data_IF_365377501847
#
_entry.id   IF_365377501847
#
_cell.length_a   1.000
_cell.length_b   1.000
_cell.length_c   1.000
_cell.angle_alpha   90.00
_cell.angle_beta   90.00
_cell.angle_gamma   90.00
#
_symmetry.space_group_name_H-M   'P 1'
#
loop_
_entity.id
_entity.type
_entity.pdbx_description
1 polymer ?
#
# COMPACT_ATOMS: atom_id res chain seq x y z
N UNK A 1 11.94 -1.51 -4.91
CA UNK A 1 10.39 -0.62 -4.50
C UNK A 1 10.07 0.90 -4.35
N UNK A 2 9.64 1.75 -4.63
CA UNK A 2 9.64 3.00 -4.32
C UNK A 2 8.49 3.20 -4.34
N UNK A 3 8.22 3.50 -2.51
CA UNK A 3 6.86 3.90 -2.24
C UNK A 3 6.53 5.70 -2.50
N UNK A 4 5.40 5.75 -2.62
CA UNK A 4 4.95 6.97 -2.49
C UNK A 4 4.08 7.13 -1.61
N UNK A 5 4.07 7.67 -0.32
CA UNK A 5 3.51 7.29 0.99
C UNK A 5 2.09 8.41 0.81
N UNK A 6 0.79 7.61 1.10
CA UNK A 6 -0.12 8.71 0.89
C UNK A 6 0.02 9.18 -0.53
N UNK A 7 0.26 8.34 -1.54
CA UNK A 7 -0.15 8.34 -3.19
C UNK A 7 -1.52 8.25 -3.27
N UNK A 8 -2.61 8.90 -3.69
CA UNK A 8 -4.37 8.72 -4.51
C UNK A 8 -3.88 8.39 -6.08
N UNK A 9 -4.30 6.86 -6.09
CA UNK A 9 -4.69 6.22 -7.40
C UNK A 9 -5.57 6.98 -8.49
N UNK A 10 -6.46 7.85 -8.00
CA UNK A 10 -7.13 9.00 -8.81
C UNK A 10 -6.35 9.77 -9.75
N UNK A 11 -4.64 10.60 -8.80
CA UNK A 11 -4.19 11.20 -9.38
C UNK A 11 -3.19 10.62 -10.10
N UNK A 12 -2.89 9.18 -9.72
CA UNK A 12 -1.77 8.58 -10.52
C UNK A 12 -2.10 7.85 -11.58
N UNK A 13 -3.84 7.88 -11.97
CA UNK A 13 -4.03 7.50 -13.15
C UNK A 13 -4.00 8.46 -14.02
N UNK A 14 -3.73 10.18 -13.61
CA UNK A 14 -3.05 11.11 -14.63
C UNK A 14 -1.96 11.86 -14.39
N UNK A 15 -1.02 11.00 -13.92
CA UNK A 15 0.37 11.14 -13.67
C UNK A 15 1.20 10.05 -14.62
N UNK A 16 1.83 11.27 -15.75
CA UNK A 16 2.43 10.15 -17.09
C UNK A 16 3.90 9.16 -16.68
N UNK A 17 4.38 10.02 -15.61
CA UNK A 17 5.77 9.34 -14.78
C UNK A 17 5.12 8.21 -14.20
N UNK A 18 4.18 8.24 -13.41
CA UNK A 18 3.30 7.08 -12.65
C UNK A 18 3.13 6.03 -13.62
N UNK A 19 1.97 6.34 -14.76
CA UNK A 19 1.21 4.95 -15.38
C UNK A 19 2.45 4.83 -16.75
N UNK A 20 3.54 5.69 -17.14
CA UNK A 20 4.84 5.11 -17.86
C UNK A 20 5.93 5.09 -17.28
N UNK A 21 5.61 4.83 -16.10
CA UNK A 21 7.20 4.78 -15.45
C UNK A 21 8.32 3.79 -15.97
N UNK A 22 8.41 2.98 -17.32
CA UNK A 22 8.85 2.84 -18.39
C UNK A 22 7.73 2.14 -19.29
N UNK A 23 7.66 3.26 -20.29
CA UNK A 23 6.59 2.78 -21.60
C UNK A 23 6.06 1.61 -21.80
N UNK A 24 7.15 0.61 -22.37
CA UNK A 24 6.69 -0.02 -23.15
C UNK A 24 6.78 -1.43 -22.12
N UNK A 25 7.21 -1.08 -20.80
CA UNK A 25 7.74 -2.58 -20.21
C UNK A 25 6.61 -2.31 -18.66
N UNK A 26 5.71 -1.89 -18.65
CA UNK A 26 5.19 -1.80 -17.27
C UNK A 26 4.01 -1.89 -17.05
N UNK A 27 3.52 -2.63 -16.08
CA UNK A 27 2.32 -2.83 -15.58
C UNK A 27 1.78 -1.56 -14.66
N UNK A 28 0.64 -1.03 -15.06
CA UNK A 28 -0.33 -0.55 -14.26
C UNK A 28 -1.38 -1.36 -13.58
N UNK A 29 -1.57 -1.28 -12.47
CA UNK A 29 -2.54 -1.59 -11.74
C UNK A 29 -3.29 -0.82 -11.02
N UNK A 30 -4.70 -0.46 -11.47
CA UNK A 30 -5.60 0.77 -11.02
C UNK A 30 -6.18 0.63 -9.87
N UNK A 31 -6.70 -0.36 -9.85
CA UNK A 31 -7.19 -1.04 -8.35
C UNK A 31 -6.65 -1.86 -7.63
N UNK A 32 -5.46 -1.61 -6.51
CA UNK A 32 -4.73 -2.31 -6.10
C UNK A 32 -5.51 -2.01 -4.09
N UNK A 33 -5.89 -2.64 -3.42
CA UNK A 33 -6.70 -2.35 -2.20
C UNK A 33 -5.69 -2.97 -1.14
N UNK A 34 -5.25 -1.92 -0.42
CA UNK A 34 -4.22 -2.04 0.83
C UNK A 34 -4.89 -2.70 1.61
N UNK A 35 -3.94 -3.10 2.69
CA UNK A 35 -4.73 -4.08 4.17
C UNK A 35 -4.94 -3.19 5.16
N UNK A 36 -4.64 -2.03 5.40
CA UNK A 36 -4.43 -0.65 5.98
C UNK A 36 -4.58 0.60 5.74
N UNK A 37 -5.45 1.35 5.85
CA UNK A 37 -5.33 2.87 5.35
C UNK A 37 -4.14 4.03 6.16
N UNK A 38 -3.04 3.02 6.52
CA UNK A 38 -2.24 3.52 6.85
C UNK A 38 -0.64 2.85 7.11
N UNK A 39 0.59 3.82 6.62
CA UNK A 39 1.81 2.84 6.63
C UNK A 39 2.20 1.66 6.94
N UNK A 40 2.04 1.71 8.36
CA UNK A 40 2.50 0.75 9.59
C UNK A 40 2.48 -0.76 8.73
N UNK A 41 1.18 -1.28 9.27
CA UNK A 41 0.45 -2.38 8.59
C UNK A 41 0.45 -2.24 7.35
N UNK A 42 0.02 -1.97 6.44
CA UNK A 42 0.29 -1.50 4.64
C UNK A 42 1.41 -2.11 4.74
N UNK A 43 2.47 -1.82 4.94
CA UNK A 43 3.59 -2.74 4.35
C UNK A 43 3.52 -3.96 5.00
N UNK A 44 3.82 -4.04 6.02
CA UNK A 44 3.75 -5.21 6.85
C UNK A 44 3.13 -6.49 6.11
N UNK A 45 2.08 -6.32 5.66
CA UNK A 45 0.86 -6.91 4.59
C UNK A 45 1.76 -7.07 3.39
N UNK A 46 1.74 -6.08 2.69
CA UNK A 46 2.67 -5.78 1.64
C UNK A 46 4.04 -6.72 1.03
N UNK A 47 4.65 -7.24 2.27
CA UNK A 47 6.17 -7.56 2.19
C UNK A 47 6.10 -9.03 2.84
N UNK A 48 5.25 -8.98 3.72
CA UNK A 48 5.01 -10.33 3.89
C UNK A 48 3.75 -11.32 2.84
N UNK A 49 2.88 -11.04 2.33
CA UNK A 49 2.27 -11.23 1.64
C UNK A 49 1.11 -12.37 2.05
N UNK A 50 0.48 -11.07 3.45
CA UNK A 50 -0.63 -11.81 4.20
C UNK A 50 -0.98 -10.90 5.33
N UNK A 51 -2.34 -10.89 6.08
CA UNK A 51 -2.94 -10.22 6.66
C UNK A 51 -2.20 -9.81 7.95
N UNK A 52 -2.46 -8.55 8.13
CA UNK A 52 -1.56 -7.98 9.56
C UNK A 52 -2.64 -9.02 10.72
N UNK A 53 -4.14 -8.92 10.87
CA UNK A 53 -4.50 -10.05 11.77
C UNK A 53 -4.14 -11.30 11.70
N UNK A 54 -3.07 -12.01 10.97
CA UNK A 54 -2.46 -13.02 10.75
C UNK A 54 -1.12 -13.05 11.20
N UNK A 55 -0.63 -12.27 10.68
CA UNK A 55 0.81 -11.70 11.22
C UNK A 55 1.21 -11.37 12.75
N UNK A 56 0.23 -10.63 13.10
CA UNK A 56 0.31 -9.93 14.49
C UNK A 56 0.91 -8.34 14.27
N UNK A 57 0.27 -7.92 12.86
CA UNK A 57 1.12 -6.71 12.93
C UNK A 57 -0.31 -5.42 12.36
N UNK A 58 -1.33 -5.60 13.25
CA UNK A 58 -2.91 -5.19 12.64
C UNK A 58 -3.25 -3.59 13.74
N UNK A 59 -2.38 -3.07 14.46
CA UNK A 59 -2.39 -1.71 14.67
C UNK A 59 -0.86 -1.25 14.66
N UNK A 60 -1.19 0.30 15.31
CA UNK A 60 -0.13 1.09 15.47
C UNK A 60 0.95 0.26 16.60
N UNK A 61 0.05 0.07 17.50
CA UNK A 61 0.44 -0.84 19.02
C UNK A 61 1.28 -1.62 18.75
N UNK A 62 0.74 -2.68 17.32
CA UNK A 62 1.69 -3.96 17.13
C UNK A 62 2.58 -4.24 15.89
N UNK A 63 3.38 -3.06 15.79
CA UNK A 63 3.92 -2.69 14.58
C UNK A 63 5.03 -3.35 14.66
N UNK A 64 5.62 -3.80 15.90
CA UNK A 64 6.84 -4.53 16.14
C UNK A 64 6.54 -6.32 16.52
N UNK A 65 5.33 -6.64 16.68
CA UNK A 65 4.57 -7.97 16.87
C UNK A 65 4.98 -8.77 15.20
N UNK A 66 5.40 -8.81 14.52
CA UNK A 66 5.68 -9.17 13.53
C UNK A 66 6.04 -10.97 14.08
N UNK A 67 5.31 -11.78 13.36
CA UNK A 67 5.72 -12.90 13.44
C UNK A 67 6.19 -13.76 13.01
N UNK A 68 7.64 -13.97 12.95
CA UNK A 68 8.76 -14.26 12.16
C UNK A 68 8.94 -15.99 11.84
N UNK A 69 8.25 -16.29 12.71
CA UNK A 69 7.86 -18.07 13.50
C UNK A 69 6.94 -18.74 12.81
N UNK A 70 6.32 -17.72 11.83
CA UNK A 70 4.71 -18.51 11.07
C UNK A 70 5.29 -17.93 9.75
N UNK A 71 5.50 -16.16 9.71
CA UNK A 71 5.57 -15.74 8.19
C UNK A 71 6.83 -15.25 7.81
N UNK A 72 7.58 -15.37 6.57
CA UNK A 72 8.69 -14.64 5.89
C UNK A 72 8.14 -13.49 5.51
N UNK A 73 8.97 -12.42 5.73
CA UNK A 73 9.25 -11.39 4.58
C UNK A 73 9.88 -11.90 2.93
N UNK A 74 9.27 -10.80 2.48
CA UNK A 74 10.00 -10.94 0.95
C UNK A 74 11.99 -10.85 1.15
N UNK A 75 11.93 -9.83 1.89
CA UNK A 75 13.12 -9.74 2.49
C UNK A 75 13.70 -10.90 3.19
N UNK A 76 13.54 -11.65 3.85
CA UNK A 76 13.70 -13.26 4.15
C UNK A 76 14.00 -13.62 2.78
N UNK A 77 13.04 -14.01 2.00
CA UNK A 77 13.24 -14.74 0.73
C UNK A 77 14.33 -14.40 0.00
N UNK A 78 14.50 -12.59 -0.14
CA UNK A 78 15.54 -12.30 -0.94
C UNK A 78 17.04 -12.58 -0.03
N UNK A 79 17.11 -12.41 0.82
CA UNK A 79 18.67 -12.49 1.73
C UNK A 79 19.02 -13.97 1.36
N UNK A 80 17.98 -15.07 2.05
CA UNK A 80 18.39 -16.41 1.41
C UNK A 80 19.01 -16.83 0.42
N UNK A 81 18.40 -15.94 -0.80
CA UNK A 81 18.85 -16.16 -2.50
C UNK A 81 20.03 -15.28 -2.54
N UNK A 82 20.62 -14.82 -1.80
CA UNK A 82 21.89 -14.27 -2.32
C UNK A 82 21.88 -12.56 -2.68
N UNK A 83 20.58 -11.85 -2.09
CA UNK A 83 20.59 -10.34 -2.63
C UNK A 83 21.19 -9.97 -1.17
N UNK A 84 21.59 -8.58 -2.02
CA UNK A 84 21.88 -7.82 -0.73
C UNK A 84 20.73 -6.62 -0.80
N UNK A 85 20.24 -6.48 0.58
CA UNK A 85 18.97 -5.95 0.80
C UNK A 85 19.21 -4.93 1.90
N UNK A 86 18.56 -3.55 0.90
CA UNK A 86 18.96 -2.24 1.85
C UNK A 86 17.55 -1.73 1.50
N UNK A 87 17.11 -1.33 2.69
CA UNK A 87 16.08 -0.03 3.05
C UNK A 87 16.57 1.58 3.65
N UNK A 88 15.72 2.30 2.80
CA UNK A 88 15.87 3.67 3.78
C UNK A 88 14.11 3.91 3.76
N UNK A 89 13.89 4.18 4.96
CA UNK A 89 12.19 4.31 5.47
C UNK A 89 12.51 5.75 6.37
N UNK A 90 10.82 6.15 6.75
CA UNK A 90 10.84 7.48 7.63
C UNK A 90 10.88 7.30 8.96
N UNK A 91 10.67 5.31 9.60
CA UNK A 91 10.28 5.32 10.89
C UNK A 91 10.74 3.56 10.55
N UNK A 92 11.73 3.46 11.88
CA UNK A 92 11.82 2.00 12.02
C UNK A 92 10.07 0.61 12.97
N UNK A 93 9.11 1.42 13.09
CA UNK A 93 8.05 1.00 12.53
C UNK A 93 6.95 0.22 11.56
N UNK A 94 8.05 0.68 10.04
CA UNK A 94 6.31 0.55 8.95
C UNK A 94 6.67 -0.76 8.22
N UNK A 95 7.98 -1.08 8.50
CA UNK A 95 8.74 -2.29 8.36
C UNK A 95 9.51 -3.44 9.15
N UNK A 96 9.51 -4.82 9.29
CA UNK A 96 10.37 -5.63 10.01
C UNK A 96 11.77 -5.44 9.80
N UNK A 97 12.96 -5.23 10.84
CA UNK A 97 14.44 -4.81 10.26
C UNK A 97 15.02 -6.34 9.75
N UNK A 98 14.57 -7.58 10.48
CA UNK A 98 15.14 -8.42 10.38
C UNK A 98 15.56 -8.83 8.45
N UNK A 99 17.02 -9.31 8.47
CA UNK A 99 17.30 -9.98 7.37
C UNK A 99 17.52 -8.50 6.55
N UNK A 100 17.39 -7.34 6.55
CA UNK A 100 18.33 -6.17 5.91
C UNK A 100 20.15 -6.44 5.87
N UNK A 101 20.34 -5.94 5.33
CA UNK A 101 22.10 -5.86 5.37
C UNK A 101 22.13 -4.41 5.77
N UNK A 102 21.25 -3.50 4.93
CA UNK A 102 21.41 -1.85 5.73
C UNK A 102 20.52 -1.37 6.07
N UNK A 103 19.98 -0.92 7.00
CA UNK A 103 18.58 -0.23 7.06
C UNK A 103 18.95 1.34 7.62
N UNK A 104 18.56 2.17 6.85
CA UNK A 104 18.23 3.16 7.15
C UNK A 104 17.10 3.82 7.65
N UNK A 105 17.38 4.90 8.41
CA UNK A 105 15.94 6.04 9.07
C UNK A 105 16.26 6.84 8.62
N UNK A 106 15.40 8.02 7.77
CA UNK A 106 15.84 9.04 6.94
C UNK A 106 14.34 9.87 7.60
N UNK A 107 14.86 11.03 8.02
CA UNK A 107 14.05 12.42 8.55
C UNK A 107 14.17 13.20 7.16
N UNK A 108 12.80 13.05 6.73
CA UNK A 108 12.87 13.86 5.20
C UNK A 108 12.59 15.48 5.52
N UNK A 109 12.39 16.19 6.50
CA UNK A 109 12.87 17.26 6.83
C UNK A 109 14.03 17.93 7.25
N UNK A 110 14.95 16.61 7.39
CA UNK A 110 16.38 17.51 8.41
C UNK A 110 17.09 17.02 6.79
N UNK A 111 16.81 15.89 5.45
CA UNK A 111 18.00 15.71 4.54
C UNK A 111 17.03 16.29 3.15
N UNK A 112 17.88 16.38 2.20
CA UNK A 112 17.77 15.96 0.58
C UNK A 112 17.27 14.46 0.22
N UNK A 113 16.81 14.44 0.28
CA UNK A 113 16.01 13.03 0.06
C UNK A 113 16.37 12.53 -1.37
N UNK A 114 16.05 13.31 -2.25
CA UNK A 114 16.87 13.31 -3.65
C UNK A 114 17.92 12.99 -4.00
N UNK A 115 18.93 13.78 -3.09
CA UNK A 115 20.42 13.38 -3.08
C UNK A 115 21.00 12.44 -2.62
N UNK A 116 19.99 11.94 -1.11
CA UNK A 116 20.28 10.78 -0.24
C UNK A 116 20.05 9.48 -1.11
N UNK A 117 18.80 9.47 -1.66
CA UNK A 117 18.43 8.21 -2.74
C UNK A 117 19.40 8.09 -4.26
N UNK A 118 20.03 9.19 -4.32
CA UNK A 118 21.08 8.89 -5.26
C UNK A 118 22.21 7.99 -4.87
N UNK A 119 22.47 8.72 -4.07
CA UNK A 119 24.13 8.24 -3.03
C UNK A 119 23.29 6.50 -2.86
N UNK A 120 22.35 6.00 -2.46
CA UNK A 120 21.79 4.94 -2.33
C UNK A 120 21.87 4.20 -3.98
N UNK A 121 21.81 4.58 -4.53
CA UNK A 121 21.13 4.05 -6.13
C UNK A 121 22.81 3.48 -6.81
N UNK A 122 23.52 4.63 -6.85
CA UNK A 122 25.10 4.68 -7.01
C UNK A 122 25.93 3.13 -6.34
N UNK A 123 25.52 3.39 -5.00
CA UNK A 123 26.06 2.28 -3.66
C UNK A 123 25.72 1.23 -4.56
N UNK A 124 23.65 0.83 -4.82
CA UNK A 124 23.65 -0.48 -5.50
C UNK A 124 24.22 -0.58 -6.69
N UNK A 125 24.09 0.33 -7.90
CA UNK A 125 24.89 0.36 -9.19
C UNK A 125 26.47 -0.50 -8.59
N UNK A 126 27.11 -0.09 -7.69
CA UNK A 126 28.47 -0.74 -7.58
C UNK A 126 28.73 -2.18 -7.02
N UNK A 127 27.74 -2.08 -6.32
CA UNK A 127 26.83 -4.07 -5.91
C UNK A 127 26.66 -4.40 -7.18
N UNK A 128 26.16 -4.00 -8.02
CA UNK A 128 25.70 -4.95 -9.30
C UNK A 128 26.80 -4.74 -10.78
N UNK A 129 27.52 -3.83 -10.53
CA UNK A 129 28.70 -4.12 -11.39
C UNK A 129 29.53 -5.46 -10.86
N UNK A 130 29.91 -5.53 -9.29
CA UNK A 130 30.30 -6.70 -8.75
C UNK A 130 29.21 -8.12 -8.85
N UNK A 131 28.17 -8.03 -9.74
CA UNK A 131 27.38 -8.79 -9.84
C UNK A 131 26.81 -9.59 -8.51
N UNK A 132 26.05 -8.70 -7.39
CA UNK A 132 25.87 -8.65 -6.43
C UNK A 132 24.15 -8.45 -6.57
N UNK A 133 23.79 -9.77 -6.35
CA UNK A 133 21.91 -8.95 -6.59
C UNK A 133 21.79 -8.06 -5.46
N UNK A 134 20.70 -7.21 -5.75
CA UNK A 134 20.43 -6.42 -4.69
C UNK A 134 18.84 -6.23 -4.83
N UNK A 135 18.17 -5.87 -3.24
CA UNK A 135 16.69 -5.56 -3.20
C UNK A 135 17.18 -4.06 -2.51
N UNK A 136 16.31 -3.12 -3.22
CA UNK A 136 16.48 -1.39 -2.50
C UNK A 136 15.09 -0.78 -2.57
N UNK A 137 14.41 -0.80 -0.85
CA UNK A 137 13.32 -0.02 -1.10
C UNK A 137 13.45 1.57 -0.74
N UNK A 138 13.25 2.54 -1.23
CA UNK A 138 12.99 3.79 -1.39
C UNK A 138 11.99 4.23 -0.83
N UNK A 139 11.71 5.31 0.33
CA UNK A 139 10.20 5.77 0.79
C UNK A 139 10.34 7.19 0.81
N UNK A 140 9.20 7.15 -0.23
CA UNK A 140 8.92 8.75 -0.30
C UNK A 140 7.82 9.48 0.44
N UNK A 141 8.10 10.38 2.11
CA UNK A 141 6.87 10.46 2.52
C UNK A 141 6.20 12.11 2.55
N UNK A 142 6.91 12.80 1.41
CA UNK A 142 6.83 14.28 1.35
C UNK A 142 5.04 14.44 0.99
N UNK A 143 4.41 13.68 0.86
CA UNK A 143 2.95 13.71 0.66
C UNK A 143 2.20 13.57 2.07
N UNK A 144 2.74 12.83 2.93
CA UNK A 144 2.44 12.51 4.46
C UNK A 144 2.43 13.43 5.18
N UNK A 145 4.17 13.88 5.15
CA UNK A 145 4.69 15.18 5.83
C UNK A 145 3.96 16.55 5.92
N UNK A 146 3.82 16.86 4.61
CA UNK A 146 2.92 17.95 4.43
C UNK A 146 1.70 17.74 5.01
N UNK A 147 1.06 16.97 4.93
CA UNK A 147 -0.59 16.70 5.63
C UNK A 147 -0.48 16.30 7.18
N UNK A 148 0.61 15.83 7.35
CA UNK A 148 0.85 15.84 9.49
C UNK A 148 0.78 17.50 9.21
N UNK A 149 1.43 18.56 8.70
CA UNK A 149 1.86 19.66 9.38
C UNK A 149 0.55 20.60 8.87
N UNK A 150 -0.39 20.32 7.70
CA UNK A 150 -1.19 21.15 7.43
C UNK A 150 -3.11 20.78 7.71
N UNK A 151 -2.72 19.22 7.78
CA UNK A 151 -3.74 19.14 8.38
C UNK A 151 -4.30 18.05 9.55
N UNK A 152 -3.45 17.23 10.10
CA UNK A 152 -3.03 16.02 11.38
C UNK A 152 -2.66 17.01 12.71
N UNK A 153 -2.12 17.99 12.49
CA UNK A 153 -1.65 19.00 13.56
C UNK A 153 -2.80 19.74 14.00
N UNK A 154 -3.42 20.05 12.98
CA UNK A 154 -4.54 21.37 12.97
C UNK A 154 -5.85 20.39 13.59
N UNK A 155 -6.31 19.50 12.47
CA UNK A 155 -7.80 19.09 12.52
C UNK A 155 -7.93 17.96 13.19
N UNK A 156 -9.00 17.52 13.94
CA UNK A 156 -10.04 16.60 14.51
C UNK A 156 -10.32 15.48 13.55
N UNK A 157 -11.01 14.55 13.20
CA UNK A 157 -11.84 13.82 12.59
C UNK A 157 -12.94 14.63 12.47
N UNK A 158 -13.88 15.27 13.23
CA UNK A 158 -14.78 15.65 13.42
C UNK A 158 -14.79 17.53 13.07
N UNK A 159 -13.49 17.70 12.95
CA UNK A 159 -13.47 19.85 12.54
C UNK A 159 -14.60 19.87 11.05
N UNK A 160 -15.43 20.40 11.12
CA UNK A 160 -15.99 21.25 10.18
C UNK A 160 -15.30 21.92 9.05
N UNK A 161 -14.82 22.42 10.05
CA UNK A 161 -13.69 23.55 8.56
C UNK A 161 -13.29 22.46 7.64
N UNK A 162 -12.43 21.43 8.09
CA UNK A 162 -11.78 20.75 7.45
C UNK A 162 -12.75 20.05 6.28
N UNK A 163 -14.15 19.43 6.60
CA UNK A 163 -14.60 19.08 5.27
C UNK A 163 -15.45 19.91 4.79
N UNK A 164 -15.68 21.47 4.91
CA UNK A 164 -16.26 22.30 4.50
C UNK A 164 -15.33 22.89 3.42
N UNK A 165 -14.06 22.88 3.07
CA UNK A 165 -13.45 23.43 3.17
C UNK A 165 -12.25 22.09 1.41
N UNK A 166 -13.28 21.49 1.34
CA UNK A 166 -12.57 20.02 0.52
C UNK A 166 -11.45 20.83 -0.94
N UNK A 167 -12.29 21.42 -1.11
CA UNK A 167 -11.46 22.51 -2.25
C UNK A 167 -10.22 22.49 -2.10
N UNK A 168 -10.06 23.29 -0.91
CA UNK A 168 -8.47 23.92 -0.42
C UNK A 168 -7.65 22.37 -0.30
N UNK A 169 -8.50 21.69 0.44
CA UNK A 169 -7.50 20.33 1.09
C UNK A 169 -6.96 19.46 -0.47
N UNK A 170 -8.02 19.62 -1.37
CA UNK A 170 -7.80 19.24 -2.60
C UNK A 170 -6.28 19.98 -3.70
N UNK A 171 -6.79 21.12 -3.50
CA UNK A 171 -5.28 21.93 -3.65
C UNK A 171 -4.34 21.59 -3.36
N UNK A 172 -4.04 21.58 -1.70
CA UNK A 172 -3.07 21.31 -1.20
C UNK A 172 -2.30 20.45 -1.32
N UNK A 173 -3.48 18.84 -1.66
CA UNK A 173 -2.96 18.22 -1.73
C UNK A 173 -2.20 17.81 -3.12
N UNK A 174 -2.89 18.25 -4.39
CA UNK A 174 -1.97 18.28 -5.53
C UNK A 174 -0.80 19.14 -5.82
N UNK A 175 -0.69 19.57 -4.77
CA UNK A 175 1.14 20.26 -5.06
C UNK A 175 1.56 19.26 -3.90
N UNK A 176 1.58 18.66 -3.14
CA UNK A 176 2.29 17.76 -2.80
C UNK A 176 2.63 16.51 -3.33
N UNK A 177 1.64 16.33 -4.25
CA UNK A 177 1.75 15.03 -5.54
C UNK A 177 2.44 15.66 -6.32
N UNK A 178 2.54 16.84 -7.05
CA UNK A 178 3.25 17.38 -8.08
C UNK A 178 4.68 17.42 -7.59
N UNK A 179 5.09 17.69 -6.22
CA UNK A 179 6.07 17.49 -5.74
C UNK A 179 6.45 15.71 -5.41
N UNK A 180 6.18 14.97 -5.26
CA UNK A 180 6.00 13.16 -5.64
C UNK A 180 6.50 12.79 -6.97
N UNK A 181 5.55 13.84 -7.86
CA UNK A 181 5.93 13.23 -9.36
C UNK A 181 7.24 13.65 -9.92
N UNK A 182 7.90 15.02 -9.42
CA UNK A 182 9.30 15.45 -9.65
C UNK A 182 10.16 14.67 -9.11
N UNK A 183 9.89 13.67 -7.78
CA UNK A 183 10.74 12.86 -7.26
C UNK A 183 10.78 11.78 -8.01
N UNK A 184 9.99 11.43 -8.14
CA UNK A 184 9.83 10.06 -9.38
C UNK A 184 10.30 10.32 -10.86
N UNK A 185 10.28 11.57 -11.15
CA UNK A 185 11.15 12.42 -12.59
C UNK A 185 12.73 11.89 -12.16
N UNK A 186 13.05 12.43 -11.27
CA UNK A 186 14.24 12.73 -10.25
C UNK A 186 15.17 10.63 -10.49
N UNK A 187 14.15 10.35 -9.82
CA UNK A 187 14.65 8.67 -9.43
C UNK A 187 14.55 8.34 -10.84
N UNK A 188 14.16 8.49 -11.87
CA UNK A 188 13.74 7.62 -13.44
C UNK A 188 15.08 8.42 -13.72
N UNK A 189 15.37 9.39 -14.18
CA UNK A 189 16.53 10.08 -14.63
C UNK A 189 17.91 9.00 -14.15
N UNK A 190 18.21 9.16 -12.56
CA UNK A 190 18.83 8.43 -11.71
C UNK A 190 18.90 7.05 -12.14
N UNK A 191 18.08 6.33 -12.60
CA UNK A 191 18.01 4.82 -13.02
C UNK A 191 18.87 4.74 -14.46
N UNK A 192 18.40 5.87 -15.43
CA UNK A 192 18.85 5.97 -16.83
C UNK A 192 20.19 6.03 -16.95
N UNK A 193 20.33 7.47 -16.29
CA UNK A 193 22.24 7.55 -15.88
C UNK A 193 22.97 6.40 -15.69
N UNK A 194 22.40 5.69 -14.24
CA UNK A 194 23.22 4.67 -13.52
C UNK A 194 22.97 3.18 -14.61
N UNK A 195 22.26 2.96 -15.36
CA UNK A 195 22.01 2.04 -16.69
C UNK A 195 21.24 0.77 -15.59
N UNK A 196 20.28 1.33 -14.54
CA UNK A 196 19.49 0.55 -13.87
C UNK A 196 18.00 -0.62 -13.95
N UNK A 197 18.31 -0.21 -15.56
CA UNK A 197 16.94 -1.06 -15.86
C UNK A 197 17.15 -2.60 -16.39
N UNK A 198 17.96 -2.50 -16.96
CA UNK A 198 18.83 -4.06 -17.29
C UNK A 198 18.59 -4.94 -16.35
N UNK A 199 17.86 -6.12 -16.19
CA UNK A 199 17.84 -7.14 -15.26
C UNK A 199 16.88 -6.83 -13.88
N UNK A 200 15.96 -5.78 -13.93
CA UNK A 200 15.63 -5.46 -12.91
C UNK A 200 14.08 -4.95 -12.82
N UNK A 201 13.55 -5.24 -11.66
CA UNK A 201 12.21 -5.16 -10.95
C UNK A 201 12.01 -3.91 -10.50
N UNK A 202 11.11 -2.90 -10.94
CA UNK A 202 11.30 -1.91 -10.48
C UNK A 202 9.50 -1.68 -10.21
N UNK A 203 9.05 -1.20 -8.90
CA UNK A 203 7.32 -1.22 -8.68
C UNK A 203 7.50 0.69 -8.12
N UNK A 204 6.42 0.91 -8.53
CA UNK A 204 6.43 2.88 -7.90
C UNK A 204 4.88 2.33 -6.95
N UNK A 205 4.74 2.11 -6.09
CA UNK A 205 3.37 2.56 -5.20
C UNK A 205 2.97 3.42 -3.93
N UNK A 206 1.86 3.01 -3.72
CA UNK A 206 1.50 3.55 -3.11
C UNK A 206 0.75 2.76 -1.58
N UNK A 207 1.27 2.82 -0.17
CA UNK A 207 0.56 1.94 0.48
C UNK A 207 -0.78 2.32 1.20
N UNK A 208 -1.15 3.56 1.29
CA UNK A 208 -2.56 3.69 1.26
C UNK A 208 -2.84 5.21 0.62
N UNK A 209 -4.08 5.31 0.52
CA UNK A 209 -4.37 7.03 0.07
C UNK A 209 -4.64 7.99 0.82
N UNK A 210 -5.40 8.98 0.80
CA UNK A 210 -5.66 9.92 1.52
C UNK A 210 -6.79 10.42 1.29
N UNK A 211 -7.74 10.48 2.65
CA UNK A 211 -8.95 11.90 2.47
C UNK A 211 -8.99 13.43 2.32
N UNK A 212 -9.49 14.16 1.32
CA UNK A 212 -9.42 14.86 1.25
C UNK A 212 -11.13 15.97 1.97
N UNK A 213 -11.57 15.21 2.50
CA UNK A 213 -12.95 15.60 3.26
C UNK A 213 -13.86 14.90 2.55
N UNK A 214 -13.97 13.73 1.65
CA UNK A 214 -14.96 13.51 1.41
C UNK A 214 -15.93 12.85 2.15
N UNK A 215 -15.44 11.87 3.14
CA UNK A 215 -15.68 11.39 4.29
C UNK A 215 -16.16 11.99 5.49
N UNK A 216 -17.06 12.47 6.53
CA UNK A 216 -16.84 13.02 7.79
C UNK A 216 -16.32 11.58 8.64
N UNK A 217 -15.34 12.67 9.76
CA UNK A 217 -15.37 11.42 9.93
C UNK A 217 -13.24 11.05 10.03
N UNK A 218 -13.21 10.93 8.62
CA UNK A 218 -11.94 11.06 8.04
C UNK A 218 -11.18 12.28 7.70
N UNK A 219 -10.31 12.81 8.28
CA UNK A 219 -9.68 14.44 8.60
C UNK A 219 -8.15 14.25 7.13
N UNK A 220 -7.90 12.67 7.10
CA UNK A 220 -6.50 12.27 5.64
C UNK A 220 -6.56 10.69 5.85
N UNK A 221 -6.32 10.29 6.69
CA UNK A 221 -6.28 8.59 6.47
C UNK A 221 -6.26 8.01 7.68
N UNK A 222 -6.02 6.64 8.11
CA UNK A 222 -5.89 5.74 9.03
C UNK A 222 -7.09 5.66 9.64
N UNK A 223 -8.50 6.12 10.06
CA UNK A 223 -9.67 5.99 10.41
C UNK A 223 -10.68 5.00 10.12
N UNK A 224 -10.77 5.02 8.86
CA UNK A 224 -12.07 4.84 8.27
C UNK A 224 -11.63 4.18 6.77
N UNK A 225 -12.15 3.01 6.26
CA UNK A 225 -12.22 1.82 5.38
C UNK A 225 -13.09 2.71 4.06
N UNK A 226 -13.33 3.67 3.51
CA UNK A 226 -13.24 4.42 2.31
C UNK A 226 -12.14 4.03 0.92
N UNK A 227 -12.88 4.50 -0.11
CA UNK A 227 -12.09 4.25 -1.85
C UNK A 227 -11.09 5.36 -1.23
N UNK A 228 -10.87 6.22 -0.61
CA UNK A 228 -10.10 7.30 -0.78
C UNK A 228 -8.68 7.29 -0.33
N UNK A 229 -8.51 5.93 1.03
CA UNK A 229 -7.76 5.89 1.79
C UNK A 229 -7.30 4.54 1.45
N UNK A 230 -8.49 3.53 1.10
CA UNK A 230 -7.67 2.10 0.49
C UNK A 230 -7.25 1.79 -0.52
N UNK A 231 -8.12 2.18 -1.73
CA UNK A 231 -7.61 2.03 -3.14
C UNK A 231 -6.32 2.70 -3.50
N UNK A 232 -5.55 1.97 -4.05
CA UNK A 232 -3.88 2.34 -4.09
C UNK A 232 -3.73 2.18 -5.76
N UNK A 233 -2.23 2.88 -6.35
CA UNK A 233 -1.94 1.80 -7.39
C UNK A 233 -0.59 1.28 -7.08
N UNK A 234 -0.02 0.21 -8.20
CA UNK A 234 0.74 -0.02 -8.34
C UNK A 234 1.49 0.14 -9.72
N UNK A 235 2.53 0.53 -10.22
CA UNK A 235 2.86 0.80 -11.46
C UNK A 235 4.82 -0.61 -11.08
N UNK A 236 4.66 -1.47 -11.68
CA UNK A 236 5.26 -2.75 -12.02
C UNK A 236 6.16 -2.88 -13.26
N UNK A 237 7.21 -2.67 -13.65
CA UNK A 237 8.24 -2.23 -14.63
C UNK A 237 9.16 -3.82 -14.34
N UNK A 238 9.37 -4.23 -15.29
CA UNK A 238 10.63 -5.41 -15.99
C UNK A 238 10.62 -5.11 -17.58
N UNK A 239 11.85 -5.72 -18.01
CA UNK A 239 11.83 -5.64 -19.27
C UNK A 239 11.10 -6.97 -19.93
N UNK A 240 11.10 -7.68 -19.60
CA UNK A 240 10.51 -8.98 -19.87
C UNK A 240 8.68 -8.67 -19.81
N UNK A 241 8.11 -7.73 -19.52
CA UNK A 241 6.69 -7.17 -19.30
C UNK A 241 6.42 -6.38 -20.75
N UNK A 242 5.28 -6.50 -21.19
CA UNK A 242 4.47 -5.34 -21.77
C UNK A 242 3.36 -4.59 -21.59
N UNK A 243 3.76 -3.63 -21.43
CA UNK A 243 2.81 -2.29 -21.10
C UNK A 243 1.45 -2.98 -21.55
N UNK A 244 0.39 -2.87 -20.20
CA UNK A 244 -0.73 -2.76 -19.75
C UNK A 244 -1.07 -2.54 -18.92
N UNK A 245 -2.35 -1.44 -18.80
CA UNK A 245 -3.50 -1.36 -17.57
C UNK A 245 -4.03 -2.43 -17.20
N UNK A 246 -4.27 -2.69 -15.75
CA UNK A 246 -5.04 -3.74 -14.93
C UNK A 246 -5.62 -3.26 -14.29
N UNK A 247 -7.42 -3.19 -14.78
CA UNK A 247 -8.16 -2.63 -14.46
C UNK A 247 -9.19 -3.74 -12.86
N UNK A 248 -8.73 -5.02 -12.95
CA UNK A 248 -9.05 -5.67 -11.99
C UNK A 248 -8.88 -5.55 -11.10
N UNK A 249 -9.77 -5.58 -9.77
CA UNK A 249 -8.78 -5.63 -8.15
C UNK A 249 -7.98 -6.45 -8.18
N UNK A 250 -7.11 -5.99 -7.29
CA UNK A 250 -5.77 -6.86 -6.89
C UNK A 250 -5.68 -6.27 -5.42
N UNK A 251 -4.63 -7.06 -4.41
CA UNK A 251 -4.83 -6.40 -3.39
C UNK A 251 -3.03 -6.44 -2.84
N UNK A 252 -2.74 -5.48 -2.32
CA UNK A 252 -1.49 -5.46 -1.38
C UNK A 252 -0.67 -6.43 -1.00
N UNK A 253 -1.34 -7.69 -0.85
CA UNK A 253 -0.66 -8.70 -0.27
C UNK A 253 -0.28 -9.90 -1.62
N UNK A 254 -0.80 -9.80 -2.68
CA UNK A 254 -0.62 -10.45 -3.99
C UNK A 254 0.72 -10.28 -4.47
N UNK A 255 1.22 -8.62 -4.00
CA UNK A 255 2.35 -8.43 -4.69
C UNK A 255 3.92 -8.91 -4.46
N UNK A 256 4.10 -9.94 -2.93
CA UNK A 256 5.00 -10.45 -2.89
C UNK A 256 5.20 -12.02 -3.66
N UNK A 257 4.09 -12.80 -3.56
CA UNK A 257 4.02 -13.82 -4.20
C UNK A 257 3.88 -13.52 -5.82
N UNK A 258 3.87 -12.62 -6.37
CA UNK A 258 4.00 -12.38 -7.78
C UNK A 258 5.78 -11.97 -8.02
N UNK A 259 6.38 -10.98 -7.16
CA UNK A 259 7.82 -10.72 -7.25
C UNK A 259 8.44 -11.95 -7.12
N UNK A 260 8.15 -13.09 -5.93
CA UNK A 260 8.87 -14.36 -5.56
C UNK A 260 8.51 -15.13 -6.93
N UNK A 261 7.58 -15.07 -7.65
CA UNK A 261 7.58 -15.84 -8.79
C UNK A 261 8.27 -15.44 -9.92
N UNK A 262 8.23 -13.90 -10.31
CA UNK A 262 9.19 -13.65 -11.29
C UNK A 262 10.96 -13.63 -11.24
N UNK A 263 11.27 -13.87 -10.03
CA UNK A 263 12.17 -14.26 -9.50
C UNK A 263 12.91 -15.77 -9.57
N UNK A 264 11.68 -16.38 -9.37
CA UNK A 264 11.82 -18.36 -9.64
C UNK A 264 12.02 -18.59 -8.46
N UNK A 265 11.36 -17.65 -6.99
CA UNK A 265 11.79 -18.02 -5.62
C UNK A 265 10.41 -18.62 -5.75
N UNK A 266 10.85 -20.25 -4.59
CA UNK A 266 9.47 -20.82 -4.28
C UNK A 266 9.45 -20.42 -2.77
N UNK A 267 7.77 -20.44 -2.62
CA UNK A 267 7.34 -20.18 -1.52
C UNK A 267 7.82 -20.98 -0.18
N UNK A 268 8.18 -20.81 0.82
CA UNK A 268 8.83 -22.06 1.75
C UNK A 268 7.66 -23.04 2.22
N UNK A 269 6.99 -23.87 2.78
CA UNK A 269 6.10 -24.89 2.95
C UNK A 269 6.17 -24.87 4.72
N UNK A 270 7.04 -24.28 5.27
CA UNK A 270 7.49 -24.66 6.36
C UNK A 270 6.72 -23.82 7.24
N UNK A 271 6.29 -22.72 6.26
CA UNK A 271 5.27 -21.34 7.20
C UNK A 271 3.90 -21.37 6.57
N UNK A 272 2.80 -20.35 7.08
CA UNK A 272 2.03 -20.09 7.32
C UNK A 272 1.47 -20.14 5.51
N UNK A 273 0.54 -20.29 4.82
CA UNK A 273 0.25 -19.97 3.45
C UNK A 273 -0.36 -18.71 3.55
N UNK A 274 0.35 -17.68 2.85
CA UNK A 274 -0.18 -16.39 2.39
C UNK A 274 -1.81 -16.13 1.97
N UNK A 275 -1.89 -14.92 2.17
CA UNK A 275 -3.30 -14.39 1.80
C UNK A 275 -3.34 -14.28 0.46
N UNK A 276 -2.02 -13.63 -0.08
CA UNK A 276 -1.66 -13.10 -1.13
C UNK A 276 -1.46 -14.10 -2.22
N UNK A 277 -1.82 -13.82 -3.72
CA UNK A 277 -1.41 -15.13 -4.93
C UNK A 277 -0.54 -14.25 -5.87
N UNK A 278 -0.46 -15.04 -6.71
CA UNK A 278 0.10 -14.63 -7.83
C UNK A 278 -0.51 -13.65 -8.44
N UNK A 279 0.31 -12.33 -8.98
CA UNK A 279 -0.39 -12.02 -10.48
C UNK A 279 -0.34 -12.16 -11.88
N UNK A 280 0.29 -13.13 -12.09
CA UNK A 280 0.84 -13.47 -13.28
C UNK A 280 -0.24 -14.08 -14.37
N UNK A 281 -1.37 -14.76 -13.82
CA UNK A 281 -2.20 -15.34 -13.98
C UNK A 281 -3.15 -13.81 -14.95
N UNK A 282 -3.20 -12.63 -14.56
CA UNK A 282 -3.47 -11.38 -14.79
C UNK A 282 -2.76 -10.71 -15.67
N UNK A 283 -1.61 -10.79 -15.46
CA UNK A 283 -0.55 -10.16 -16.53
C UNK A 283 -0.36 -10.83 -17.45
N UNK A 284 -0.74 -12.21 -17.64
CA UNK A 284 -0.87 -13.08 -19.08
C UNK A 284 -2.05 -13.25 -19.88
N UNK A 285 -3.14 -11.87 -19.24
CA UNK A 285 -4.15 -12.30 -19.79
C UNK A 285 -5.32 -13.23 -19.68
N UNK A 286 -5.05 -13.90 -18.43
CA UNK A 286 -6.06 -15.11 -17.94
C UNK A 286 -6.90 -14.28 -17.11
N UNK A 287 -8.44 -14.53 -16.85
CA UNK A 287 -9.25 -13.93 -16.10
C UNK A 287 -9.64 -15.17 -14.83
N UNK A 288 -9.03 -15.20 -13.53
CA UNK A 288 -8.72 -15.93 -12.78
C UNK A 288 -10.01 -15.45 -11.81
N UNK A 289 -11.02 -16.43 -11.04
CA UNK A 289 -11.64 -15.66 -9.89
C UNK A 289 -11.06 -14.65 -9.15
N UNK A 290 -11.80 -13.69 -9.18
CA UNK A 290 -11.58 -12.55 -8.11
C UNK A 290 -11.53 -12.60 -6.74
N UNK A 291 -10.51 -12.23 -6.03
CA UNK A 291 -10.16 -12.53 -4.75
C UNK A 291 -10.70 -11.73 -3.74
N UNK A 292 -11.39 -11.32 -2.73
CA UNK A 292 -12.11 -10.66 -1.72
C UNK A 292 -10.63 -9.70 -0.86
N UNK A 293 -11.24 -8.66 -1.24
CA UNK A 293 -9.87 -8.01 -0.38
C UNK A 293 -10.59 -7.14 0.88
N UNK A 294 -9.60 -7.80 1.45
CA UNK A 294 -9.97 -7.23 3.09
C UNK A 294 -9.08 -6.08 3.32
N UNK A 295 -9.55 -4.91 4.07
CA UNK A 295 -9.04 -3.84 5.15
C UNK A 295 -9.56 -3.79 6.67
N UNK A 296 -8.77 -3.43 7.27
CA UNK A 296 -8.95 -2.73 8.68
C UNK A 296 -7.99 -1.92 9.50
N UNK A 297 -8.84 -0.50 10.27
CA UNK A 297 -8.04 0.11 10.63
C UNK A 297 -8.68 0.28 12.13
N UNK A 298 -8.04 1.28 13.01
CA UNK A 298 -8.50 1.53 14.40
C UNK A 298 -9.38 3.07 13.95
N UNK A 299 -10.14 3.34 13.87
CA UNK A 299 -10.77 5.00 14.10
C UNK A 299 -10.83 4.95 15.31
N UNK A 300 -10.13 6.45 15.57
CA UNK A 300 -9.56 6.88 16.82
C UNK A 300 -10.93 7.83 17.39
N UNK A 301 -12.12 7.89 17.06
CA UNK A 301 -13.18 8.69 16.90
C UNK A 301 -12.46 9.71 17.45
N UNK A 302 -12.91 10.89 18.37
CA UNK A 302 -12.73 12.47 18.84
C UNK A 302 -11.57 12.16 19.08
N UNK A 303 -10.59 10.70 19.78
CA UNK A 303 -8.96 11.03 20.35
C UNK A 303 -7.84 11.48 19.11
N UNK A 304 -6.89 11.65 19.85
CA UNK A 304 -6.06 11.69 18.17
C UNK A 304 -5.27 10.15 18.56
N UNK A 305 -5.59 9.40 19.72
CA UNK A 305 -4.54 8.38 19.89
C UNK A 305 -5.20 6.80 18.83
N UNK A 306 -4.74 6.51 18.02
CA UNK A 306 -5.59 5.20 17.55
C UNK A 306 -6.09 3.99 18.51
N UNK A 307 -7.06 3.53 17.94
CA UNK A 307 -7.35 2.36 19.54
C UNK A 307 -6.31 1.16 19.18
N UNK A 308 -5.73 0.60 20.59
CA UNK A 308 -5.59 -0.85 20.58
C UNK A 308 -5.87 -1.73 19.50
N UNK A 309 -6.70 -2.23 19.02
CA UNK A 309 -7.58 -3.29 18.43
C UNK A 309 -8.22 -2.56 16.77
N UNK A 310 -7.97 -3.23 16.20
CA UNK A 310 -8.99 -2.48 14.80
C UNK A 310 -10.68 -2.29 15.00
N UNK A 311 -11.59 -1.21 14.77
CA UNK A 311 -12.56 -1.34 14.99
C UNK A 311 -13.21 -0.98 13.83
N UNK A 312 -12.90 -0.64 12.76
CA UNK A 312 -13.70 -0.93 11.53
C UNK A 312 -12.37 -1.16 10.52
N UNK A 313 -13.71 -2.16 10.27
CA UNK A 313 -13.21 -3.11 8.73
C UNK A 313 -13.78 -2.92 7.63
N UNK A 314 -13.42 -3.74 6.86
CA UNK A 314 -13.98 -3.95 5.25
C UNK A 314 -13.49 -4.88 4.47
N UNK A 315 -14.61 -5.18 3.77
CA UNK A 315 -14.48 -6.61 2.62
C UNK A 315 -15.34 -6.14 1.34
N UNK A 316 -14.20 -6.28 0.24
CA UNK A 316 -14.93 -5.65 -1.09
C UNK A 316 -14.32 -7.18 -2.17
N UNK A 317 -15.26 -6.27 -3.37
CA UNK A 317 -14.79 -7.16 -4.78
C UNK A 317 -14.50 -5.65 -5.12
N UNK A 318 -14.15 -5.74 -6.72
CA UNK A 318 -13.96 -5.06 -7.99
C UNK A 318 -15.37 -3.89 -8.03
N UNK A 319 -16.13 -4.51 -7.46
CA UNK A 319 -17.80 -4.31 -7.86
C UNK A 319 -18.22 -3.39 -6.34
N UNK A 320 -18.14 -4.50 -5.85
CA UNK A 320 -19.18 -4.33 -4.37
C UNK A 320 -18.44 -3.78 -3.12
N UNK A 321 -18.56 -3.10 -1.99
CA UNK A 321 -17.88 -2.98 -0.54
C UNK A 321 -18.67 -2.97 0.92
N UNK A 322 -18.41 -4.23 1.41
CA UNK A 322 -19.02 -3.96 3.01
C UNK A 322 -17.90 -3.46 3.76
N UNK A 323 -18.06 -2.42 4.97
CA UNK A 323 -17.51 -1.57 5.67
C UNK A 323 -18.34 -1.65 7.04
N UNK A 324 -17.73 -2.77 7.55
CA UNK A 324 -17.89 -2.96 9.76
C UNK A 324 -17.90 -2.26 10.53
N UNK A 325 -18.55 -1.22 11.37
CA UNK A 325 -18.17 -0.17 11.70
C UNK A 325 -18.39 -0.61 13.30
N UNK A 326 -17.57 -1.31 14.14
CA UNK A 326 -17.57 -2.22 15.68
C UNK A 326 -17.77 -1.01 16.74
N UNK A 327 -17.34 0.25 16.35
CA UNK A 327 -16.99 1.29 17.45
C UNK A 327 -18.72 1.74 17.42
N UNK A 328 -19.70 1.46 16.58
CA UNK A 328 -20.85 1.75 16.60
C UNK A 328 -21.62 1.03 16.15
N UNK A 329 -21.52 -0.36 16.22
CA UNK A 329 -22.21 -1.19 15.81
C UNK A 329 -22.98 -0.83 14.68
N UNK A 330 -22.55 -0.23 13.45
CA UNK A 330 -23.54 -0.29 12.36
C UNK A 330 -22.60 -0.66 10.93
N UNK A 331 -23.28 -1.10 10.08
CA UNK A 331 -22.58 -1.40 8.46
C UNK A 331 -22.69 -0.41 7.32
N UNK A 332 -22.15 -0.54 6.21
CA UNK A 332 -22.13 0.23 5.20
C UNK A 332 -22.50 -0.59 4.09
N UNK A 333 -23.02 -0.46 3.11
CA UNK A 333 -22.81 -1.47 2.06
C UNK A 333 -22.73 -0.99 0.55
N UNK A 334 -21.97 -0.46 -0.29
CA UNK A 334 -21.50 0.13 -1.72
C UNK A 334 -21.79 -0.60 -2.75
N UNK A 335 -22.43 0.03 -3.80
CA UNK A 335 -22.14 -0.41 -5.42
C UNK A 335 -21.26 0.37 -5.67
N UNK A 336 -20.06 -0.02 -5.72
CA UNK A 336 -18.64 0.83 -6.43
C UNK A 336 -18.50 0.86 -7.40
N UNK A 337 -19.02 0.21 -8.48
CA UNK A 337 -19.66 0.66 -10.06
C UNK A 337 -20.09 1.76 -10.44
N UNK A 338 -21.44 1.62 -9.68
CA UNK A 338 -22.31 3.12 -10.00
C UNK A 338 -22.44 3.94 -8.93
N UNK A 339 -21.56 3.29 -8.10
CA UNK A 339 -21.19 4.74 -6.95
C UNK A 339 -19.80 4.85 -6.27
N UNK A 340 -19.09 5.51 -6.65
CA UNK A 340 -17.63 4.82 -7.16
C UNK A 340 -16.91 6.11 -5.43
N UNK A 341 -17.93 6.83 -5.35
CA UNK A 341 -17.73 7.78 -4.03
C UNK A 341 -18.66 7.23 -2.90
N UNK A 342 -19.32 6.44 -2.80
CA UNK A 342 -19.74 5.70 -1.59
C UNK A 342 -20.44 6.46 -0.85
N UNK A 343 -21.77 7.50 -1.68
CA UNK A 343 -22.47 8.12 -1.23
C UNK A 343 -23.86 7.50 -1.10
N UNK A 344 -24.33 6.15 -1.16
CA UNK A 344 -25.30 5.25 -1.34
C UNK A 344 -25.54 4.46 -0.23
N UNK A 345 -25.52 4.58 0.91
CA UNK A 345 -25.64 3.45 1.87
C UNK A 345 -26.57 2.76 1.29
N UNK A 346 -26.36 1.47 0.80
CA UNK A 346 -27.23 -0.18 0.40
C UNK A 346 -27.40 -0.65 1.53
N UNK A 347 -27.10 -0.84 2.93
CA UNK A 347 -27.02 -2.05 3.93
C UNK A 347 -28.58 -2.34 4.62
N UNK A 348 -29.36 -3.10 4.51
CA UNK A 348 -30.44 -3.90 4.82
C UNK A 348 -31.54 -3.36 3.53
N UNK A 349 -30.96 -3.44 2.21
CA UNK A 349 -31.55 -3.12 1.35
C UNK A 349 -32.17 -4.55 0.79
N UNK A 350 -31.53 -5.36 1.07
CA UNK A 350 -32.09 -7.59 0.95
C UNK A 350 -31.05 -7.68 -0.28
N UNK A 351 -30.03 -7.08 -0.55
CA UNK A 351 -29.09 -7.82 -1.72
C UNK A 351 -28.31 -8.86 -0.98
N UNK A 352 -28.28 -10.14 -2.20
CA UNK A 352 -27.86 -10.79 -2.24
C UNK A 352 -26.43 -10.88 -1.73
N UNK A 353 -25.77 -9.90 -2.45
CA UNK A 353 -24.21 -9.36 -1.83
C UNK A 353 -23.89 -8.95 -0.48
N UNK A 354 -24.54 -8.56 0.22
CA UNK A 354 -24.27 -8.27 1.84
C UNK A 354 -24.13 -9.58 2.23
N UNK A 355 -25.01 -10.98 2.09
CA UNK A 355 -25.25 -12.05 2.89
C UNK A 355 -23.21 -12.50 1.95
N UNK A 356 -23.03 -12.71 1.19
CA UNK A 356 -22.22 -12.92 0.39
C UNK A 356 -20.74 -12.17 0.92
N UNK A 357 -20.61 -11.34 0.79
CA UNK A 357 -19.58 -10.70 1.87
C UNK A 357 -19.52 -10.48 3.21
N UNK A 358 -20.82 -10.69 3.85
CA UNK A 358 -20.64 -10.95 5.31
C UNK A 358 -19.98 -12.36 5.88
N UNK A 359 -20.19 -13.46 5.01
CA UNK A 359 -19.97 -14.53 5.05
C UNK A 359 -18.43 -14.41 4.70
N UNK A 360 -17.66 -13.93 3.68
CA UNK A 360 -16.24 -13.88 3.18
C UNK A 360 -15.68 -13.34 4.48
N UNK A 361 -16.41 -12.11 4.99
CA UNK A 361 -15.83 -11.34 6.35
C UNK A 361 -15.35 -12.37 7.73
N UNK A 362 -16.53 -12.83 7.68
CA UNK A 362 -16.22 -14.18 8.99
C UNK A 362 -15.53 -14.86 8.78
N UNK A 363 -14.93 -15.80 7.47
CA UNK A 363 -14.17 -16.45 7.47
C UNK A 363 -13.33 -15.57 7.64
N UNK A 364 -12.46 -14.56 6.90
CA UNK A 364 -11.02 -13.89 7.09
C UNK A 364 -11.20 -13.51 8.79
N UNK A 365 -12.09 -13.50 9.32
CA UNK A 365 -12.11 -12.85 10.95
C UNK A 365 -11.48 -14.44 12.07
N UNK A 366 -12.30 -15.46 11.33
CA UNK A 366 -11.84 -16.90 11.87
C UNK A 366 -10.11 -17.42 12.26
N UNK A 367 -9.81 -16.66 10.91
CA UNK A 367 -8.24 -16.85 11.05
C UNK A 367 -6.94 -16.38 12.10
N UNK A 368 -8.18 -14.85 12.12
CA UNK A 368 -7.34 -14.31 12.98
C UNK A 368 -6.45 -14.78 14.30
N UNK A 369 -4.96 -14.35 14.72
CA UNK A 369 -4.63 -14.72 15.57
C UNK A 369 -4.90 -13.66 17.06
N UNK A 370 -5.12 -12.34 16.96
CA UNK A 370 -5.15 -11.41 17.42
C UNK A 370 -6.73 -10.96 18.19
N UNK A 371 -7.52 -11.74 19.02
CA UNK A 371 -8.78 -11.41 19.49
C UNK A 371 -8.69 -10.31 20.31
#
# INVERSE_FOLDING_TARGET
>A
LICIDGGRVDRAKNSSIIQNFRKENSIFFSQSITYAPYTNSALHALISGAYGNRTGCNSYWHSREFNHNKFKTIVDYLHENNYYTCADVPTNLIMPKQNYDEYYVSDESSIDLKTHHYELLCKMKKLVDSKQKIFLHLHYSGIHEGIRDTVLKKFTNYSKEFFENRKQNEERYDALFTDAEKYLEYIHEKLDELNLWENSIIIVFSDHGMSLGEKFGERAYGALCYESTINTFYSYFSSDLKHKEITSQVRSVDFMPTILEHLGIKLDTNFEPLDGVSLFPLINDQNPKENFAYTETGNPLDSKIPPKKPNTKSIRTSEWKLIVNEHNDTKELYDLKNDPLEENNLINTGLEIESILWEEFLKIQEKSVIN
#
